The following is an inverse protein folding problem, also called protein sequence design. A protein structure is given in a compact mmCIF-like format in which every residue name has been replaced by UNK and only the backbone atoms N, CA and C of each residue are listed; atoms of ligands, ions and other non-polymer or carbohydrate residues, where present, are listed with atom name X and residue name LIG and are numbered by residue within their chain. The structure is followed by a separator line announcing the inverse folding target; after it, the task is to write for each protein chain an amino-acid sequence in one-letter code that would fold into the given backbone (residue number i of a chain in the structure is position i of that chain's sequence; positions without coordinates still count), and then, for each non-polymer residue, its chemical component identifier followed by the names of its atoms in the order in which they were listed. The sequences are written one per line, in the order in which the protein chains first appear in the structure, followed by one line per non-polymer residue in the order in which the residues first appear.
data_IF_620710740861
#
_entry.id   IF_620710740861
#
_cell.length_a   1.000
_cell.length_b   1.000
_cell.length_c   1.000
_cell.angle_alpha   90.00
_cell.angle_beta   90.00
_cell.angle_gamma   90.00
#
_symmetry.space_group_name_H-M   'P 1'
#
loop_
_entity.id
_entity.type
_entity.pdbx_description
1 polymer ?
#
# COMPACT_ATOMS: atom_id res chain seq x y z
N UNK A 1 -13.00 11.61 -9.82
CA UNK A 1 -12.89 11.48 -8.53
C UNK A 1 -12.77 10.37 -7.87
N UNK A 2 -13.62 9.15 -8.04
CA UNK A 2 -13.31 8.13 -6.82
C UNK A 2 -12.01 7.19 -7.11
N UNK A 3 -11.56 7.12 -8.24
CA UNK A 3 -10.31 6.40 -8.32
C UNK A 3 -9.41 7.01 -8.09
N UNK A 4 -9.05 8.66 -7.45
CA UNK A 4 -7.93 9.16 -6.84
C UNK A 4 -7.98 9.02 -5.69
N UNK A 5 -9.33 8.88 -4.87
CA UNK A 5 -9.18 8.65 -3.58
C UNK A 5 -8.99 7.32 -3.53
N UNK A 6 -8.98 6.69 -3.61
CA UNK A 6 -8.84 5.25 -3.90
C UNK A 6 -7.25 4.46 -4.14
N UNK A 7 -6.76 5.78 -4.58
CA UNK A 7 -5.24 5.51 -5.17
C UNK A 7 -4.36 6.22 -3.97
N UNK A 8 -5.08 7.19 -3.03
CA UNK A 8 -4.34 7.67 -1.97
C UNK A 8 -4.53 6.60 -1.10
N UNK A 9 -5.79 6.50 -0.62
CA UNK A 9 -5.83 5.30 0.56
C UNK A 9 -5.52 3.93 0.52
N UNK A 10 -4.89 3.55 -1.00
CA UNK A 10 -3.46 2.92 -1.14
C UNK A 10 -2.39 2.53 -0.86
N UNK A 11 -2.11 4.16 -1.28
CA UNK A 11 -0.84 4.77 -0.83
C UNK A 11 -0.52 4.47 0.62
N UNK A 12 -1.46 5.01 1.41
CA UNK A 12 -1.49 5.06 2.72
C UNK A 12 -1.67 3.80 3.80
N UNK A 13 -2.16 2.28 3.09
CA UNK A 13 -2.20 1.14 3.38
C UNK A 13 -0.62 0.86 2.83
N UNK A 14 -0.13 1.15 2.19
CA UNK A 14 1.11 0.87 1.42
C UNK A 14 2.23 1.20 2.38
N UNK A 15 1.94 2.49 3.29
CA UNK A 15 3.07 3.14 3.82
C UNK A 15 3.17 2.37 5.10
N UNK A 16 1.78 2.00 5.49
CA UNK A 16 2.04 1.26 6.79
C UNK A 16 2.02 -0.24 6.88
N UNK A 17 1.98 -0.46 5.35
CA UNK A 17 2.87 -2.13 5.47
C UNK A 17 4.14 -2.19 5.47
N UNK A 18 4.98 -1.31 4.68
CA UNK A 18 6.18 -0.80 4.58
C UNK A 18 7.08 -0.82 6.49
N UNK A 19 5.75 -0.09 7.18
CA UNK A 19 6.49 0.31 8.49
C UNK A 19 6.27 -1.18 9.18
N UNK A 20 4.97 -2.25 8.88
CA UNK A 20 4.36 -3.07 9.92
C UNK A 20 6.14 -4.39 9.64
N UNK A 21 6.29 -4.72 8.52
CA UNK A 21 7.20 -5.52 7.88
C UNK A 21 8.69 -5.54 7.67
N UNK A 22 9.11 -3.89 7.39
CA UNK A 22 10.08 -3.69 7.27
C UNK A 22 11.22 -4.12 6.15
N UNK A 23 12.19 -4.64 7.17
CA UNK A 23 13.10 -5.44 6.28
C UNK A 23 12.90 -6.81 5.67
N UNK A 24 11.62 -7.56 6.85
CA UNK A 24 11.54 -8.60 6.29
C UNK A 24 10.70 -9.00 5.22
N UNK A 25 10.05 -7.89 4.47
CA UNK A 25 9.39 -8.14 2.93
C UNK A 25 10.30 -8.29 2.31
N UNK A 26 10.09 -9.30 1.04
CA UNK A 26 10.54 -9.49 -0.12
C UNK A 26 11.11 -8.19 -0.77
N UNK A 27 11.92 -7.78 -1.06
CA UNK A 27 12.63 -6.85 -1.91
C UNK A 27 11.67 -6.24 -3.09
N UNK A 28 11.14 -7.06 -4.14
CA UNK A 28 10.45 -6.87 -4.87
C UNK A 28 8.94 -6.62 -4.36
N UNK A 29 8.49 -7.05 -3.10
CA UNK A 29 6.98 -6.30 -2.45
C UNK A 29 8.02 -4.65 -1.95
N UNK A 30 9.04 -4.68 -1.51
CA UNK A 30 8.77 -3.20 -0.76
C UNK A 30 9.42 -2.29 -2.08
N UNK A 31 9.97 -2.74 -3.24
CA UNK A 31 10.32 -1.80 -4.38
C UNK A 31 9.13 -1.33 -4.62
N UNK A 32 7.64 -2.59 -4.89
CA UNK A 32 6.44 -2.01 -5.30
C UNK A 32 5.61 -1.42 -4.15
N UNK A 33 5.90 -1.50 -3.33
CA UNK A 33 5.72 -0.61 -2.26
C UNK A 33 6.03 0.55 -1.99
N UNK A 34 7.23 0.57 -1.83
CA UNK A 34 7.78 2.30 -2.02
C UNK A 34 7.55 2.92 -3.72
N UNK A 35 7.37 2.45 -4.44
CA UNK A 35 7.22 3.28 -6.15
C UNK A 35 5.66 3.62 -5.37
N UNK A 36 4.63 3.06 -4.75
CA UNK A 36 2.74 3.33 -4.37
C UNK A 36 3.46 4.41 -3.58
N UNK A 37 4.09 4.65 -2.79
CA UNK A 37 4.05 5.94 -1.48
C UNK A 37 4.67 7.13 -2.61
N UNK A 38 5.49 6.82 -3.15
CA UNK A 38 6.25 8.19 -3.85
C UNK A 38 5.31 8.34 -5.10
N UNK A 39 4.54 8.00 -5.05
CA UNK A 39 3.58 8.27 -6.37
C UNK A 39 2.04 8.03 -6.31
N UNK A 40 1.89 8.51 -4.95
CA UNK A 40 0.26 8.34 -4.48
C UNK A 40 -0.98 8.46 -5.21
N UNK A 41 -1.06 9.45 -6.23
CA UNK A 41 -2.05 9.69 -7.02
C UNK A 41 -1.69 9.01 -8.78
N UNK A 42 -0.68 8.16 -8.68
CA UNK A 42 -0.26 7.28 -10.31
C UNK A 42 -1.61 6.05 -10.07
N UNK A 43 -1.73 6.14 -11.35
CA UNK A 43 -2.57 4.77 -11.60
C UNK A 43 -1.93 3.33 -11.64
N UNK A 44 -2.24 2.23 -11.71
CA UNK A 44 -1.65 1.35 -11.79
C UNK A 44 -0.83 0.98 -13.21
N UNK A 45 -1.06 1.79 -14.08
CA UNK A 45 -0.65 1.28 -15.28
C UNK A 45 0.85 2.06 -15.22
N UNK A 46 0.62 3.10 -14.78
CA UNK A 46 1.95 4.67 -14.50
C UNK A 46 3.07 3.97 -13.38
N UNK A 47 2.17 3.48 -12.53
CA UNK A 47 3.25 2.55 -11.50
C UNK A 47 4.06 0.66 -12.27
N UNK A 48 3.45 0.49 -13.50
CA UNK A 48 4.19 -0.80 -13.89
C UNK A 48 5.38 0.00 -14.92
N UNK A 49 4.62 0.97 -15.72
CA UNK A 49 6.15 1.75 -16.59
C UNK A 49 7.22 2.27 -15.59
N UNK A 50 6.87 2.72 -14.45
CA UNK A 50 7.47 3.35 -13.47
C UNK A 50 8.60 2.11 -13.12
N UNK A 51 8.79 1.07 -12.45
CA UNK A 51 9.03 -0.25 -12.26
C UNK A 51 9.96 -0.39 -12.75
N UNK A 52 11.54 -0.90 -12.33
CA UNK A 52 12.44 -1.55 -12.79
C UNK A 52 12.55 -2.58 -12.55
N UNK A 53 12.58 -3.56 -13.39
CA UNK A 53 11.98 -3.72 -14.57
C UNK A 53 11.12 -3.31 -15.19
N UNK A 54 10.15 -2.36 -15.95
CA UNK A 54 8.57 -2.63 -16.50
C UNK A 54 8.23 -3.89 -16.40
N UNK A 55 6.71 -3.34 -15.41
CA UNK A 55 5.45 -4.73 -14.98
C UNK A 55 4.29 -3.69 -16.02
N UNK A 56 3.57 -4.95 -15.87
CA UNK A 56 2.18 -4.80 -16.72
C UNK A 56 1.68 -4.42 -14.96
N UNK A 57 0.52 -3.58 -15.00
CA UNK A 57 -0.70 -3.33 -14.45
C UNK A 57 -0.74 -4.29 -13.45
N UNK A 58 -1.33 -5.46 -13.73
CA UNK A 58 -1.57 -7.00 -12.96
C UNK A 58 -0.43 -7.27 -12.02
N UNK A 59 1.33 -7.07 -12.56
CA UNK A 59 1.96 -7.53 -12.13
C UNK A 59 1.98 -6.57 -10.82
N UNK A 60 2.35 -5.29 -10.88
CA UNK A 60 2.56 -4.65 -10.01
C UNK A 60 1.22 -4.49 -8.65
N UNK A 61 -0.28 -4.73 -9.72
CA UNK A 61 -1.17 -4.64 -8.45
C UNK A 61 -0.97 -6.04 -7.54
N UNK A 62 -0.63 -6.69 -8.49
CA UNK A 62 -1.01 -8.12 -7.23
C UNK A 62 0.92 -8.35 -6.20
N UNK A 63 2.08 -7.32 -7.11
CA UNK A 63 2.61 -7.42 -5.78
C UNK A 63 2.56 -6.46 -4.50
N UNK A 64 1.60 -5.28 -4.95
CA UNK A 64 1.00 -4.29 -3.94
C UNK A 64 0.47 -5.33 -2.93
N UNK A 65 -1.00 -6.22 -3.40
CA UNK A 65 -2.21 -6.96 -2.83
C UNK A 65 -0.89 -8.13 -2.28
N UNK A 66 -0.23 -8.56 -2.31
CA UNK A 66 0.76 -9.34 -1.47
C UNK A 66 1.85 -8.77 -0.56
N UNK A 67 2.15 -7.64 -0.53
CA UNK A 67 2.35 -6.70 0.46
C UNK A 67 1.69 -6.67 1.66
N UNK A 68 0.87 -5.88 1.22
CA UNK A 68 -0.91 -5.52 2.11
C UNK A 68 -1.25 -7.08 2.50
N UNK A 69 -1.30 -8.12 2.39
CA UNK A 69 -1.67 -9.29 2.94
C UNK A 69 -0.66 -9.95 3.89
N UNK A 70 0.68 -9.57 3.59
CA UNK A 70 2.13 -10.13 4.34
C UNK A 70 1.92 -9.38 5.36
N UNK A 71 1.61 -7.84 5.53
CA UNK A 71 1.48 -6.75 6.38
C UNK A 71 0.57 -6.92 7.38
N UNK A 72 -0.75 -7.42 7.34
CA UNK A 72 -1.88 -7.68 7.38
C UNK A 72 -1.66 -8.98 8.86
N UNK A 73 -1.16 -10.20 7.83
CA UNK A 73 -0.73 -11.02 8.87
C UNK A 73 0.69 -11.02 9.88
N UNK A 74 1.50 -9.93 9.70
CA UNK A 74 2.41 -10.06 10.49
C UNK A 74 1.59 -8.59 11.55
N UNK A 75 1.20 -8.19 11.59
CA UNK A 75 0.35 -7.02 12.06
C UNK A 75 -0.88 -8.04 13.10
N UNK A 76 -1.54 -8.89 12.52
CA UNK A 76 -2.44 -9.91 13.35
C UNK A 76 -1.22 -10.64 14.74
N UNK A 77 -0.48 -11.10 14.17
CA UNK A 77 0.81 -12.22 14.61
C UNK A 77 1.30 -10.76 16.34
N UNK A 78 1.22 -9.60 16.08
CA UNK A 78 1.87 -8.76 16.59
C UNK A 78 1.01 -8.20 17.39
N UNK A 79 0.13 -8.08 17.60
CA UNK A 79 -1.30 -8.02 18.27
C UNK A 79 -1.66 -6.63 18.22
N UNK A 80 -1.39 -5.87 16.51
CA UNK A 80 -1.16 -4.38 16.84
C UNK A 80 -2.24 -3.89 15.35
N UNK A 81 -2.99 -3.04 15.02
CA UNK A 81 -3.66 -2.54 14.14
C UNK A 81 -3.52 -3.10 12.50
N UNK A 82 -4.37 -3.66 11.88
CA UNK A 82 -3.94 -4.79 10.17
C UNK A 82 -4.02 -2.75 9.36
N UNK A 83 -2.93 -3.07 8.13
CA UNK A 83 -3.40 -2.00 7.43
C UNK A 83 -4.90 -1.66 6.65
N UNK A 84 -5.39 -2.29 7.17
CA UNK A 84 -7.58 -1.98 6.53
C UNK A 84 -7.84 -1.36 7.70
N UNK A 85 -7.28 -2.13 9.05
CA UNK A 85 -7.96 -1.49 10.33
C UNK A 85 -7.60 0.29 10.46
N UNK A 86 -6.38 0.74 10.11
CA UNK A 86 -5.64 1.89 10.07
C UNK A 86 -5.65 2.45 9.56
N UNK A 87 -6.72 2.20 7.93
CA UNK A 87 -7.37 2.83 7.09
C UNK A 87 -8.46 3.22 7.50
N UNK A 88 -9.61 2.71 8.14
CA UNK A 88 -10.95 2.73 8.63
C UNK A 88 -10.66 3.77 9.95
N UNK A 89 -9.58 3.95 10.88
CA UNK A 89 -9.52 4.98 11.47
C UNK A 89 -8.98 5.87 11.10
N UNK A 90 -7.82 6.02 10.12
CA UNK A 90 -7.91 7.39 9.37
C UNK A 90 -8.77 8.06 8.37
N UNK A 91 -9.41 7.63 7.58
CA UNK A 91 -10.95 8.30 7.41
C UNK A 91 -11.75 8.69 8.34
N UNK A 92 -12.26 7.92 9.50
CA UNK A 92 -13.13 8.27 10.53
C UNK A 92 -11.77 9.85 11.66
N UNK A 93 -10.77 10.13 11.21
CA UNK A 93 -10.17 10.77 12.08
C UNK A 93 -10.25 12.32 10.96
N UNK A 94 -10.25 11.88 9.46
CA UNK A 94 -10.66 13.22 8.56
C UNK A 94 -11.67 13.84 8.43
N UNK A 95 -12.93 12.73 8.66
CA UNK A 95 -14.14 13.43 8.54
C UNK A 95 -14.88 13.82 9.97
N UNK A 96 -13.89 13.80 11.26
CA UNK A 96 -14.18 14.85 12.34
C UNK A 96 -13.89 16.15 12.15
N UNK A 97 -12.92 15.98 11.81
CA UNK A 97 -12.09 17.68 11.38
C UNK A 97 -12.51 18.60 10.31
N UNK A 98 -14.11 18.13 10.12
CA UNK A 98 -14.74 19.14 8.91
C UNK A 98 -16.06 19.87 9.87
#
# INVERSE_FOLDING_TARGET
RRSAQAAVTAGAKVERALDILGDEAPEHLRAAGRLRVANKQASLDELGRLSDPPLTKDAIAGRIRRLLAMADRRAEELGIATTTEFAAQAGGAQERAH
#
